data_IF_601658970090
#
_entry.id   IF_601658970090
#
_cell.length_a   1.000
_cell.length_b   1.000
_cell.length_c   1.000
_cell.angle_alpha   90.00
_cell.angle_beta   90.00
_cell.angle_gamma   90.00
#
_symmetry.space_group_name_H-M   'P 1'
#
loop_
_entity.id
_entity.type
_entity.pdbx_description
1 polymer ?
#
# COMPACT_ATOMS: atom_id res chain seq x y z
N UNK A 1 10.74 7.65 -29.91
CA UNK A 1 8.96 7.82 -31.09
C UNK A 1 8.30 7.78 -30.66
N UNK A 2 7.44 9.33 -31.24
CA UNK A 2 5.70 9.14 -30.82
C UNK A 2 5.19 8.35 -31.55
N UNK A 3 4.00 8.07 -31.51
CA UNK A 3 3.10 7.50 -32.67
C UNK A 3 3.74 6.06 -33.44
N UNK A 4 4.42 5.28 -32.05
CA UNK A 4 5.01 3.99 -32.34
C UNK A 4 3.84 2.79 -33.20
N UNK A 5 2.99 2.74 -32.70
CA UNK A 5 1.83 2.40 -32.98
C UNK A 5 1.66 2.27 -34.22
N UNK A 6 1.36 3.22 -34.84
CA UNK A 6 1.13 3.72 -36.77
C UNK A 6 1.99 2.96 -37.68
N UNK A 7 3.65 2.52 -37.12
CA UNK A 7 4.39 1.99 -37.81
C UNK A 7 4.57 0.77 -37.51
N UNK A 8 4.10 -0.07 -38.31
CA UNK A 8 3.79 -1.85 -38.01
C UNK A 8 4.74 -3.09 -37.86
N UNK A 9 6.49 -1.98 -38.45
CA UNK A 9 7.33 -2.72 -37.84
C UNK A 9 7.88 -2.06 -36.04
N UNK A 10 7.69 -1.00 -35.87
CA UNK A 10 8.22 -0.31 -34.36
C UNK A 10 6.72 -1.08 -33.23
N UNK A 11 6.39 -0.99 -33.98
CA UNK A 11 4.61 -1.42 -33.32
C UNK A 11 4.90 -3.00 -32.75
N UNK A 12 5.58 -3.75 -33.47
CA UNK A 12 5.81 -5.16 -33.43
C UNK A 12 6.68 -5.36 -32.12
N UNK A 13 7.76 -4.91 -32.53
CA UNK A 13 9.24 -4.75 -31.54
C UNK A 13 8.47 -4.39 -30.02
N UNK A 14 7.83 -2.98 -30.28
CA UNK A 14 7.13 -2.51 -28.80
C UNK A 14 6.39 -4.09 -28.07
N UNK A 15 5.93 -4.45 -28.71
CA UNK A 15 4.39 -5.52 -28.40
C UNK A 15 5.26 -6.73 -27.88
N UNK A 16 6.44 -7.08 -28.82
CA UNK A 16 7.65 -8.05 -28.80
C UNK A 16 8.03 -7.77 -27.54
N UNK A 17 8.96 -6.81 -26.87
CA UNK A 17 9.21 -6.57 -25.89
C UNK A 17 8.52 -6.24 -24.64
N UNK A 18 7.06 -5.78 -24.60
CA UNK A 18 6.20 -5.84 -23.82
C UNK A 18 5.58 -7.60 -23.31
N UNK A 19 5.53 -8.36 -24.29
CA UNK A 19 5.58 -9.48 -24.15
C UNK A 19 6.78 -10.19 -23.33
N UNK A 20 7.97 -10.33 -23.62
CA UNK A 20 9.21 -10.64 -23.28
C UNK A 20 9.24 -10.18 -21.59
N UNK A 21 9.06 -9.09 -21.14
CA UNK A 21 9.40 -8.14 -20.16
C UNK A 21 8.11 -8.25 -19.16
N UNK A 22 6.89 -8.41 -19.79
CA UNK A 22 5.51 -7.97 -18.91
C UNK A 22 5.17 -9.86 -18.58
N UNK A 23 5.01 -10.41 -19.95
CA UNK A 23 3.92 -10.98 -19.50
C UNK A 23 5.13 -12.86 -19.34
N UNK A 24 6.37 -12.99 -19.99
CA UNK A 24 7.48 -13.72 -19.47
C UNK A 24 8.24 -13.80 -18.24
N UNK A 25 7.54 -12.43 -17.37
CA UNK A 25 8.51 -12.28 -16.34
C UNK A 25 7.99 -11.97 -15.18
N UNK A 26 8.35 -12.69 -13.74
CA UNK A 26 7.37 -12.06 -12.69
C UNK A 26 7.59 -10.58 -12.29
N UNK A 27 7.08 -9.98 -11.56
CA UNK A 27 7.24 -8.92 -10.87
C UNK A 27 6.69 -8.66 -9.49
N UNK A 28 7.29 -7.90 -8.25
CA UNK A 28 7.28 -7.85 -7.04
C UNK A 28 5.74 -7.67 -6.70
N UNK A 29 4.34 -6.73 -7.80
CA UNK A 29 3.45 -6.98 -7.85
C UNK A 29 2.96 -7.94 -7.50
N UNK A 30 3.19 -9.25 -8.26
CA UNK A 30 2.60 -10.84 -8.08
C UNK A 30 2.79 -11.34 -6.86
N UNK A 31 3.31 -10.39 -5.98
CA UNK A 31 3.16 -11.20 -4.39
C UNK A 31 1.64 -10.97 -3.99
N UNK A 32 1.41 -9.76 -4.47
CA UNK A 32 -0.23 -9.88 -4.09
C UNK A 32 -1.40 -11.20 -4.28
N UNK A 33 -0.53 -11.95 -5.11
CA UNK A 33 -1.80 -13.30 -5.07
C UNK A 33 -1.42 -13.91 -3.85
N UNK A 34 -0.73 -13.77 -3.39
CA UNK A 34 -0.74 -14.74 -1.71
C UNK A 34 -1.70 -14.17 -0.67
N UNK A 35 -2.65 -13.24 -1.29
CA UNK A 35 -3.37 -13.14 -0.30
C UNK A 35 -4.50 -13.93 -0.81
N UNK A 36 -5.11 -13.91 -2.29
CA UNK A 36 -5.75 -15.05 -2.48
C UNK A 36 -5.45 -16.70 -2.23
N UNK A 37 -4.33 -17.01 -2.08
CA UNK A 37 -3.70 -18.06 -1.83
C UNK A 37 -3.86 -18.87 -0.32
N UNK A 38 -3.53 -17.39 0.39
CA UNK A 38 -3.90 -17.21 1.89
C UNK A 38 -5.47 -17.60 2.06
N UNK A 39 -6.46 -16.81 1.56
CA UNK A 39 -7.55 -16.84 1.60
C UNK A 39 -8.16 -18.30 1.64
N UNK A 40 -7.90 -19.08 0.47
CA UNK A 40 -8.34 -20.80 -0.17
C UNK A 40 -7.23 -21.12 1.32
N UNK A 41 -6.22 -21.12 1.44
CA UNK A 41 -6.30 -21.54 3.34
C UNK A 41 -6.59 -22.10 4.08
N UNK A 42 -7.53 -20.12 4.39
CA UNK A 42 -8.23 -19.98 5.66
C UNK A 42 -9.15 -20.98 5.39
N UNK A 43 -9.86 -20.89 4.34
CA UNK A 43 -10.92 -21.62 4.01
C UNK A 43 -11.15 -23.17 3.75
N UNK A 44 -10.28 -23.75 3.50
CA UNK A 44 -9.69 -25.08 3.31
C UNK A 44 -9.18 -26.26 4.46
N UNK A 45 -7.70 -25.37 4.99
CA UNK A 45 -7.02 -25.96 5.87
C UNK A 45 -5.96 -26.74 4.60
N UNK A 46 -6.36 -26.61 3.40
CA UNK A 46 -4.98 -27.94 2.60
C UNK A 46 -3.39 -26.81 2.89
N UNK A 47 -2.46 -27.47 3.32
CA UNK A 47 -1.42 -27.24 3.53
C UNK A 47 -0.38 -26.99 2.49
N UNK A 48 -1.19 -27.25 1.15
CA UNK A 48 -0.34 -26.98 0.25
C UNK A 48 -0.40 -25.56 -0.34
N UNK A 49 -1.30 -24.63 -0.07
CA UNK A 49 -1.67 -23.39 -0.19
C UNK A 49 -0.59 -22.51 0.93
N UNK A 50 -0.80 -22.98 2.11
CA UNK A 50 0.15 -22.34 2.56
C UNK A 50 1.34 -22.17 1.93
N UNK A 51 1.72 -23.39 2.19
CA UNK A 51 3.49 -23.69 1.26
C UNK A 51 3.39 -22.98 0.32
N UNK A 52 2.95 -22.90 -0.45
CA UNK A 52 2.80 -22.01 -1.84
C UNK A 52 3.29 -20.74 -1.31
N UNK A 53 2.30 -19.47 -0.70
CA UNK A 53 2.79 -18.73 0.06
C UNK A 53 3.60 -18.43 0.33
N UNK A 54 4.27 -19.34 1.19
CA UNK A 54 5.45 -19.12 2.03
C UNK A 54 6.76 -18.97 1.04
N UNK A 55 7.03 -20.40 -0.10
CA UNK A 55 7.69 -20.45 -0.99
C UNK A 55 7.72 -19.29 -2.33
N UNK A 56 6.70 -18.62 -2.26
CA UNK A 56 6.59 -17.71 -3.23
C UNK A 56 7.55 -16.44 -2.55
N UNK A 57 6.85 -16.39 -1.31
CA UNK A 57 7.36 -14.98 -0.64
C UNK A 57 8.71 -15.57 -0.52
N UNK A 58 9.77 -16.29 0.13
CA UNK A 58 10.59 -16.89 0.17
C UNK A 58 11.89 -16.77 -0.69
N UNK A 59 10.87 -16.84 -2.26
CA UNK A 59 11.77 -16.72 -3.32
C UNK A 59 12.28 -15.48 -3.85
N UNK A 60 10.95 -14.43 -3.56
CA UNK A 60 11.49 -13.24 -3.70
C UNK A 60 12.25 -12.29 -2.43
N UNK A 61 12.47 -12.59 -1.29
CA UNK A 61 13.41 -12.21 -0.26
C UNK A 61 14.98 -13.42 -0.82
N UNK A 62 14.88 -14.17 -1.24
CA UNK A 62 16.50 -14.27 -1.44
C UNK A 62 16.82 -14.09 -2.77
N UNK A 63 15.87 -14.01 -3.74
CA UNK A 63 16.02 -12.77 -5.09
C UNK A 63 16.96 -11.35 -4.60
N UNK A 64 15.63 -10.70 -3.33
CA UNK A 64 16.32 -9.65 -3.26
C UNK A 64 17.49 -9.65 -2.45
N UNK A 65 17.45 -10.43 -1.69
CA UNK A 65 19.27 -10.47 -1.30
C UNK A 65 20.61 -10.81 -2.34
N UNK A 66 20.42 -11.84 -3.24
CA UNK A 66 21.37 -12.03 -4.40
C UNK A 66 21.39 -10.47 -5.15
N UNK A 67 20.28 -9.08 -5.04
CA UNK A 67 20.30 -8.09 -6.14
C UNK A 67 20.89 -7.33 -4.74
N UNK A 68 21.88 -7.54 -3.75
CA UNK A 68 22.41 -6.63 -2.86
C UNK A 68 21.06 -5.70 -2.11
N UNK A 69 20.10 -6.38 -1.76
CA UNK A 69 19.53 -6.65 -0.62
C UNK A 69 18.23 -5.08 -1.56
N UNK A 70 18.13 -5.18 -2.44
CA UNK A 70 17.23 -4.23 -3.45
C UNK A 70 15.88 -5.14 -3.70
N UNK A 71 14.88 -5.12 -3.80
CA UNK A 71 14.04 -6.04 -4.32
C UNK A 71 13.70 -5.62 -5.75
N UNK A 72 14.15 -6.59 -6.77
CA UNK A 72 14.04 -6.09 -7.95
C UNK A 72 12.68 -6.31 -8.74
N UNK A 73 12.70 -5.46 -9.95
CA UNK A 73 11.29 -4.56 -10.48
C UNK A 73 11.05 -6.11 -11.29
N UNK A 74 11.67 -7.22 -11.77
CA UNK A 74 12.13 -8.12 -12.68
C UNK A 74 12.76 -9.34 -12.90
N UNK A 75 11.94 -10.46 -12.81
CA UNK A 75 12.67 -11.93 -12.88
C UNK A 75 12.15 -12.78 -13.78
N UNK A 76 12.98 -13.09 -14.77
CA UNK A 76 12.46 -14.59 -15.54
C UNK A 76 12.23 -15.84 -14.90
N UNK A 77 11.12 -16.12 -15.83
CA UNK A 77 10.95 -17.95 -16.01
C UNK A 77 12.10 -18.50 -15.13
N UNK A 78 13.39 -18.16 -15.69
CA UNK A 78 14.23 -19.43 -14.87
C UNK A 78 14.69 -19.01 -13.63
N UNK A 79 14.29 -17.62 -13.25
CA UNK A 79 14.54 -17.00 -11.21
C UNK A 79 15.44 -15.71 -11.83
N UNK A 80 15.79 -15.59 -13.24
CA UNK A 80 17.34 -14.89 -13.00
C UNK A 80 17.06 -13.32 -12.65
N UNK A 81 17.59 -12.69 -11.72
CA UNK A 81 17.05 -11.20 -11.84
C UNK A 81 17.48 -10.39 -12.84
N UNK A 82 16.43 -9.84 -13.14
CA UNK A 82 16.92 -8.89 -14.46
C UNK A 82 16.81 -9.77 -16.05
N UNK A 83 16.55 -10.83 -15.88
CA UNK A 83 17.22 -11.82 -16.81
C UNK A 83 16.26 -11.66 -18.20
N UNK A 84 15.02 -10.87 -18.04
CA UNK A 84 14.31 -10.40 -19.03
C UNK A 84 14.62 -9.10 -19.55
N UNK A 85 15.58 -8.63 -19.04
CA UNK A 85 16.24 -7.17 -19.35
C UNK A 85 17.54 -7.40 -19.39
N UNK A 86 18.25 -8.33 -20.16
CA UNK A 86 19.62 -8.49 -20.12
C UNK A 86 20.39 -8.37 -18.94
N UNK A 87 20.07 -8.58 -17.83
CA UNK A 87 20.71 -8.04 -16.30
C UNK A 87 20.35 -7.02 -15.64
N UNK A 88 19.18 -6.09 -16.31
CA UNK A 88 18.73 -4.83 -15.93
C UNK A 88 17.59 -5.28 -15.03
N UNK A 89 17.96 -5.17 -13.65
CA UNK A 89 17.11 -5.71 -12.19
C UNK A 89 15.80 -4.70 -12.31
N UNK A 90 16.53 -3.26 -12.51
CA UNK A 90 15.41 -1.96 -12.55
C UNK A 90 14.67 -1.92 -13.80
N UNK A 91 13.43 -1.89 -14.00
CA UNK A 91 12.33 -1.52 -15.19
C UNK A 91 11.60 -2.65 -15.99
N UNK A 92 10.75 -3.90 -14.64
CA UNK A 92 9.54 -4.56 -14.69
C UNK A 92 8.21 -3.07 -15.05
N UNK A 93 7.29 -3.97 -15.22
CA UNK A 93 6.17 -3.94 -15.22
C UNK A 93 5.37 -2.70 -14.43
N UNK A 94 5.95 -2.88 -12.96
CA UNK A 94 5.94 -2.23 -11.68
C UNK A 94 6.74 -1.97 -10.86
N UNK A 95 7.32 -1.13 -10.55
CA UNK A 95 8.65 -1.18 -9.74
C UNK A 95 9.66 0.11 -9.76
N UNK A 96 10.71 0.18 -9.31
CA UNK A 96 11.36 1.25 -9.36
C UNK A 96 11.90 2.06 -10.59
N UNK A 97 11.19 1.96 -11.74
CA UNK A 97 11.33 2.67 -13.02
C UNK A 97 10.39 2.72 -13.31
N UNK A 98 8.86 2.48 -13.01
CA UNK A 98 7.79 2.80 -13.38
C UNK A 98 7.07 4.28 -12.94
N UNK A 99 6.17 4.63 -14.27
CA UNK A 99 5.87 6.19 -13.72
C UNK A 99 4.96 5.90 -12.24
N UNK A 100 5.11 5.31 -11.47
CA UNK A 100 4.63 5.10 -10.11
C UNK A 100 5.92 4.91 -9.33
N UNK A 101 6.69 4.97 -9.13
CA UNK A 101 8.10 4.16 -8.94
C UNK A 101 7.58 3.13 -8.55
N UNK A 102 8.37 2.83 -6.56
CA UNK A 102 7.96 2.02 -5.92
C UNK A 102 6.47 1.65 -5.67
N UNK A 103 5.38 2.18 -5.66
CA UNK A 103 4.25 2.69 -5.10
C UNK A 103 3.85 1.11 -5.14
N UNK A 104 3.28 0.59 -6.41
CA UNK A 104 3.05 -0.36 -6.69
C UNK A 104 3.20 -2.04 -6.14
N UNK A 105 5.03 -2.03 -6.20
CA UNK A 105 5.64 -3.36 -5.79
C UNK A 105 5.81 -3.33 -4.40
N UNK A 106 5.44 -2.33 -3.72
CA UNK A 106 5.44 -2.10 -2.10
C UNK A 106 4.34 -3.07 -1.42
N UNK A 107 3.60 -2.86 -2.38
CA UNK A 107 2.15 -3.44 -2.24
C UNK A 107 2.23 -4.77 -1.94
N UNK A 108 2.68 -5.52 -2.84
CA UNK A 108 2.94 -6.63 -3.31
C UNK A 108 3.78 -7.77 -2.27
N UNK A 109 5.01 -6.42 -1.50
CA UNK A 109 5.56 -6.83 -0.97
C UNK A 109 5.48 -7.01 0.26
N UNK A 110 4.36 -6.06 1.14
CA UNK A 110 3.81 -5.87 2.12
C UNK A 110 2.56 -6.77 2.23
N UNK A 111 1.49 -7.19 1.45
CA UNK A 111 0.68 -7.95 1.56
C UNK A 111 1.35 -9.26 1.60
N UNK A 112 2.64 -10.20 0.80
CA UNK A 112 3.00 -11.35 1.14
C UNK A 112 3.47 -11.29 2.74
N UNK A 113 4.31 -10.46 3.38
CA UNK A 113 4.82 -10.58 4.61
C UNK A 113 3.29 -10.70 5.53
N UNK A 114 2.58 -9.71 5.48
CA UNK A 114 1.63 -10.24 5.98
C UNK A 114 0.95 -11.18 6.51
N UNK A 115 0.79 -12.18 5.05
CA UNK A 115 0.38 -13.03 4.73
C UNK A 115 1.16 -14.47 5.14
N UNK A 116 2.49 -13.91 5.13
CA UNK A 116 3.78 -15.26 5.18
C UNK A 116 3.36 -15.17 7.21
N UNK A 117 3.22 -14.19 7.43
CA UNK A 117 3.42 -13.92 9.43
C UNK A 117 2.23 -14.63 9.56
N UNK A 118 0.97 -14.19 9.14
CA UNK A 118 -0.22 -14.50 9.36
C UNK A 118 -0.47 -16.02 9.57
N UNK A 119 0.05 -16.84 8.55
CA UNK A 119 0.52 -18.05 8.55
C UNK A 119 0.99 -19.11 8.99
N UNK A 120 1.94 -18.36 9.57
CA UNK A 120 3.20 -18.98 10.54
C UNK A 120 3.39 -18.49 11.82
N UNK A 121 3.04 -17.27 12.30
CA UNK A 121 3.33 -16.77 13.05
C UNK A 121 4.96 -15.45 13.22
N UNK A 122 5.80 -16.39 12.46
CA UNK A 122 7.00 -15.57 12.41
C UNK A 122 7.35 -14.42 11.90
N UNK A 123 7.78 -13.25 12.59
CA UNK A 123 7.91 -12.16 12.54
C UNK A 123 9.04 -11.50 11.29
N UNK A 124 10.11 -12.72 11.21
CA UNK A 124 11.12 -12.57 10.20
C UNK A 124 11.07 -12.31 9.32
N UNK A 125 9.84 -12.69 7.99
CA UNK A 125 9.05 -12.39 7.10
C UNK A 125 9.26 -10.97 7.06
N UNK A 126 8.37 -10.02 7.91
CA UNK A 126 8.81 -8.56 8.23
C UNK A 126 9.79 -7.61 7.93
N UNK A 127 11.00 -8.60 8.18
CA UNK A 127 12.40 -8.47 7.59
C UNK A 127 12.53 -7.79 6.55
N UNK A 128 11.70 -8.11 5.41
CA UNK A 128 11.66 -7.87 3.74
C UNK A 128 11.47 -6.83 3.72
N UNK A 129 10.38 -6.30 4.24
CA UNK A 129 9.50 -4.83 3.91
C UNK A 129 10.29 -3.96 4.74
N UNK A 130 10.71 -4.63 6.18
CA UNK A 130 11.64 -3.49 6.95
C UNK A 130 12.88 -2.98 6.07
N UNK A 131 13.36 -4.00 4.97
CA UNK A 131 14.68 -4.30 4.63
C UNK A 131 14.37 -2.95 3.44
N UNK A 132 13.48 -2.90 2.61
CA UNK A 132 13.25 -2.19 1.45
C UNK A 132 12.98 -0.90 2.25
N UNK A 133 11.90 -0.30 3.31
CA UNK A 133 11.62 0.62 4.00
C UNK A 133 13.19 1.37 4.33
N UNK A 134 14.30 0.46 4.65
CA UNK A 134 15.49 1.19 5.10
C UNK A 134 16.15 1.41 3.58
N UNK A 135 16.39 0.58 2.55
CA UNK A 135 16.76 1.08 1.72
C UNK A 135 15.93 2.47 0.92
N UNK A 136 15.03 2.64 1.04
CA UNK A 136 14.78 4.53 1.06
C UNK A 136 15.29 4.94 1.72
N UNK A 137 15.40 4.95 2.82
CA UNK A 137 15.63 5.83 4.24
C UNK A 137 17.23 6.14 4.37
N UNK A 138 17.84 5.35 4.10
CA UNK A 138 19.48 5.03 3.39
C UNK A 138 20.18 5.71 2.46
N UNK A 139 19.28 5.84 1.48
CA UNK A 139 19.27 6.60 0.11
C UNK A 139 18.65 7.82 0.35
N UNK A 140 18.10 8.36 1.11
CA UNK A 140 17.35 9.30 1.59
C UNK A 140 18.23 11.11 1.81
N UNK A 141 17.58 12.21 1.24
CA UNK A 141 18.04 13.32 1.41
C UNK A 141 17.52 14.03 2.36
N UNK A 142 18.37 15.14 3.31
CA UNK A 142 17.74 16.11 3.63
C UNK A 142 17.66 17.25 3.41
N UNK A 143 16.51 18.37 2.86
CA UNK A 143 16.81 19.43 2.25
C UNK A 143 17.40 20.27 3.12
N UNK A 144 17.78 21.90 2.79
CA UNK A 144 18.17 22.74 3.71
C UNK A 144 17.25 23.39 5.33
N UNK A 145 15.86 23.23 4.79
CA UNK A 145 15.09 22.83 6.08
C UNK A 145 14.45 22.28 6.53
N UNK A 146 15.43 20.66 6.69
CA UNK A 146 15.17 19.71 7.33
C UNK A 146 14.58 19.03 6.69
N UNK A 147 13.22 18.71 5.80
CA UNK A 147 12.70 17.57 5.26
C UNK A 147 13.50 16.82 4.45
N UNK A 148 13.01 15.79 4.92
CA UNK A 148 13.76 14.39 4.91
C UNK A 148 12.46 13.84 3.51
N UNK A 149 13.76 13.70 2.30
CA UNK A 149 12.58 12.83 1.05
C UNK A 149 13.46 11.84 0.85
N UNK A 150 12.80 10.59 0.57
CA UNK A 150 13.71 9.44 -0.13
C UNK A 150 13.30 9.37 -1.85
N UNK A 151 14.52 8.68 -2.46
CA UNK A 151 14.43 8.38 -3.71
C UNK A 151 13.31 7.20 -3.88
N UNK A 152 12.48 7.60 -4.73
CA UNK A 152 10.92 6.59 -5.11
C UNK A 152 11.33 5.94 -6.38
N UNK A 153 12.34 6.43 -7.10
CA UNK A 153 12.96 5.68 -8.33
C UNK A 153 14.33 5.14 -8.71
N UNK A 154 14.34 4.59 -9.67
CA UNK A 154 15.71 3.68 -9.74
C UNK A 154 16.22 3.97 -11.36
N UNK A 155 16.85 4.22 -12.08
CA UNK A 155 17.87 3.89 -13.62
C UNK A 155 18.90 3.46 -13.76
N UNK A 156 19.47 4.14 -14.84
CA UNK A 156 20.91 3.90 -15.11
C UNK A 156 21.95 4.40 -14.36
N UNK A 157 21.43 6.22 -14.10
CA UNK A 157 22.58 6.86 -13.30
C UNK A 157 21.96 6.40 -12.01
N UNK A 158 21.70 5.56 -11.57
CA UNK A 158 21.07 5.19 -10.04
C UNK A 158 19.52 5.37 -9.48
N UNK A 159 19.95 6.42 -8.10
CA UNK A 159 18.61 6.71 -7.71
C UNK A 159 18.10 8.08 -8.41
N UNK A 160 16.86 7.82 -9.10
CA UNK A 160 16.67 9.38 -9.53
C UNK A 160 15.91 10.38 -8.85
N UNK A 161 16.97 11.91 -8.57
CA UNK A 161 15.96 12.81 -8.08
C UNK A 161 15.94 13.96 -8.55
N UNK A 162 15.05 13.50 -9.83
CA UNK A 162 14.90 14.67 -10.61
C UNK A 162 13.15 14.82 -10.68
N UNK A 163 12.80 16.34 -10.68
CA UNK A 163 11.70 16.60 -10.43
C UNK A 163 10.75 15.46 -11.68
N UNK A 164 9.55 15.48 -11.48
CA UNK A 164 8.55 14.73 -12.09
C UNK A 164 8.11 15.37 -13.13
N UNK A 165 8.29 15.13 -14.71
CA UNK A 165 7.92 16.12 -15.70
C UNK A 165 6.35 16.21 -15.97
N UNK A 166 5.60 14.89 -15.37
CA UNK A 166 4.27 15.55 -15.02
C UNK A 166 3.68 15.03 -16.37
N UNK A 167 2.41 15.62 -16.45
CA UNK A 167 1.52 15.22 -17.98
C UNK A 167 2.42 16.59 -18.57
N UNK A 168 2.76 16.12 -20.03
CA UNK A 168 3.44 16.63 -21.02
C UNK A 168 3.38 16.12 -22.47
N UNK A 169 3.23 17.06 -23.38
CA UNK A 169 3.21 16.25 -24.90
C UNK A 169 4.05 16.27 -25.97
N UNK A 170 4.35 15.51 -26.18
CA UNK A 170 5.58 14.70 -27.26
C UNK A 170 4.75 13.99 -28.12
N UNK A 171 5.51 15.21 -29.41
CA UNK A 171 5.07 15.13 -30.91
C UNK A 171 3.61 15.10 -30.99
N UNK A 172 2.44 15.86 -30.22
CA UNK A 172 1.10 15.95 -30.22
C UNK A 172 0.62 15.21 -29.91
N UNK A 173 1.26 13.63 -28.76
CA UNK A 173 0.65 12.88 -27.58
C UNK A 173 0.79 13.29 -26.39
N UNK A 174 -0.50 13.57 -25.98
CA UNK A 174 -0.53 13.70 -24.36
C UNK A 174 0.17 12.20 -23.96
N UNK A 175 1.06 13.06 -23.20
CA UNK A 175 2.29 11.80 -22.53
C UNK A 175 2.12 12.27 -20.60
N UNK A 176 1.39 11.30 -20.02
CA UNK A 176 1.17 11.19 -18.62
C UNK A 176 2.92 10.92 -17.94
N UNK A 177 4.01 11.36 -18.67
CA UNK A 177 5.11 11.57 -17.62
C UNK A 177 5.10 10.13 -16.78
N UNK A 178 6.30 10.47 -15.80
CA UNK A 178 6.02 9.85 -14.63
C UNK A 178 5.72 10.77 -13.89
N UNK A 179 5.12 10.59 -12.44
CA UNK A 179 4.71 11.65 -11.55
C UNK A 179 5.04 11.61 -10.23
N UNK A 180 5.73 10.49 -9.75
CA UNK A 180 6.71 10.06 -8.44
C UNK A 180 7.72 11.30 -8.93
N UNK A 181 8.33 11.83 -8.00
CA UNK A 181 9.19 12.36 -7.57
C UNK A 181 9.97 12.36 -6.19
N UNK A 182 11.10 12.63 -5.86
CA UNK A 182 11.64 12.38 -4.37
C UNK A 182 10.47 13.15 -2.99
N UNK A 183 10.06 12.22 -2.43
CA UNK A 183 9.02 12.62 -1.63
C UNK A 183 9.30 12.27 -0.41
N UNK A 184 8.32 12.96 0.51
CA UNK A 184 8.69 12.15 2.16
C UNK A 184 7.88 10.67 1.88
N UNK A 185 8.43 9.95 3.06
CA UNK A 185 8.41 8.61 3.13
C UNK A 185 6.59 8.48 3.28
N UNK A 186 5.48 7.57 2.32
CA UNK A 186 4.85 7.41 2.79
C UNK A 186 4.34 6.72 3.92
N UNK A 187 3.05 6.62 4.39
CA UNK A 187 2.35 5.62 5.27
C UNK A 187 2.40 4.72 5.30
N UNK A 188 1.66 4.35 4.73
CA UNK A 188 1.00 2.99 4.08
C UNK A 188 2.42 1.63 4.51
N UNK A 189 3.35 1.48 4.06
CA UNK A 189 4.17 0.37 4.67
C UNK A 189 4.57 0.46 5.97
N UNK A 190 4.92 1.40 6.46
CA UNK A 190 5.77 1.87 7.73
C UNK A 190 4.44 1.38 8.62
N UNK A 191 3.56 2.29 8.62
CA UNK A 191 1.97 2.09 9.20
C UNK A 191 1.82 0.61 9.84
N UNK A 192 1.63 -0.39 8.60
CA UNK A 192 1.79 -1.64 8.37
C UNK A 192 2.05 -2.44 8.90
N UNK A 193 4.13 -2.29 9.00
CA UNK A 193 4.95 -2.73 9.69
C UNK A 193 4.81 -3.05 10.82
N UNK A 194 4.83 -1.43 11.30
CA UNK A 194 4.70 -1.62 12.90
C UNK A 194 3.76 -2.00 13.91
N UNK A 195 2.22 -1.87 13.15
CA UNK A 195 1.39 -2.48 13.34
C UNK A 195 1.42 -3.87 13.60
N UNK A 196 2.17 -4.99 12.56
CA UNK A 196 2.43 -6.15 12.49
C UNK A 196 3.28 -6.62 13.48
N UNK A 197 4.31 -5.92 13.52
CA UNK A 197 5.31 -6.42 14.65
C UNK A 197 5.30 -5.99 16.41
N UNK A 198 4.59 -4.85 16.09
CA UNK A 198 4.84 -4.24 17.32
C UNK A 198 6.13 -4.40 18.15
N UNK A 199 7.14 -3.60 17.62
CA UNK A 199 8.46 -4.00 17.62
C UNK A 199 8.94 -2.42 18.10
N UNK A 200 9.92 -2.08 19.15
CA UNK A 200 10.60 -0.85 18.96
C UNK A 200 11.45 -0.41 17.89
N UNK A 201 12.28 -1.47 16.82
CA UNK A 201 12.84 -0.92 15.79
C UNK A 201 11.62 -0.34 14.70
N UNK A 202 10.73 -0.96 14.42
CA UNK A 202 9.67 -0.28 13.79
C UNK A 202 9.21 1.18 14.15
N UNK A 203 8.83 1.17 15.44
CA UNK A 203 8.34 2.36 15.97
C UNK A 203 9.88 3.83 15.61
N UNK A 204 10.80 2.94 16.24
CA UNK A 204 12.11 4.18 15.78
C UNK A 204 11.71 4.57 14.41
N UNK A 205 11.65 3.19 13.47
CA UNK A 205 11.63 3.76 12.12
C UNK A 205 10.75 5.43 11.71
N UNK A 206 9.38 5.16 12.47
CA UNK A 206 8.24 6.10 12.03
C UNK A 206 8.62 7.01 12.79
N UNK A 207 9.18 7.28 13.56
CA UNK A 207 9.55 8.54 14.75
C UNK A 207 10.47 8.96 13.91
N UNK A 208 11.83 8.37 13.49
CA UNK A 208 12.54 9.24 12.47
C UNK A 208 11.88 9.70 11.15
N UNK A 209 11.41 9.47 10.46
CA UNK A 209 10.18 9.51 9.15
C UNK A 209 9.49 11.14 9.56
N UNK A 210 8.84 10.85 10.91
CA UNK A 210 7.82 11.93 11.49
C UNK A 210 9.01 12.85 11.65
N UNK A 211 9.64 12.78 12.42
CA UNK A 211 11.08 13.65 12.71
C UNK A 211 11.86 14.50 11.75
N UNK A 212 11.67 13.67 10.59
CA UNK A 212 12.01 14.42 9.06
C UNK A 212 11.21 14.95 8.36
N UNK A 213 10.12 14.70 8.77
CA UNK A 213 8.83 15.58 7.69
C UNK A 213 8.38 16.57 8.21
N UNK A 214 9.12 17.47 8.25
CA UNK A 214 8.61 18.57 8.69
C UNK A 214 7.95 19.68 8.18
N UNK A 215 7.28 19.52 6.84
CA UNK A 215 6.47 20.54 6.19
C UNK A 215 4.67 19.66 6.55
N UNK A 216 5.00 18.33 6.91
CA UNK A 216 3.21 17.31 7.09
C UNK A 216 2.83 17.66 8.63
N UNK A 217 1.69 18.11 8.55
CA UNK A 217 1.14 17.88 10.26
C UNK A 217 0.55 16.47 10.10
N UNK A 218 1.21 15.73 11.03
CA UNK A 218 1.36 14.15 11.46
C UNK A 218 -0.62 14.26 12.34
N UNK A 219 -0.53 15.27 13.03
CA UNK A 219 -2.17 14.83 13.53
C UNK A 219 -3.18 15.39 12.45
N UNK A 220 -2.99 15.75 11.38
CA UNK A 220 -4.11 16.37 10.40
C UNK A 220 -4.79 15.09 9.97
N UNK A 221 -5.88 15.13 9.62
CA UNK A 221 -6.80 14.02 8.21
C UNK A 221 -6.27 14.35 7.20
N UNK A 222 -5.49 13.45 6.10
CA UNK A 222 -5.33 13.58 5.37
C UNK A 222 -6.38 13.10 4.37
N UNK A 223 -6.43 12.82 2.82
CA UNK A 223 -7.22 12.83 1.97
C UNK A 223 -7.81 11.12 2.05
N UNK A 224 -9.63 11.39 2.58
CA UNK A 224 -9.74 10.22 2.79
C UNK A 224 -10.04 9.22 2.20
N UNK A 225 -10.35 9.74 0.90
CA UNK A 225 -10.28 8.93 -0.76
C UNK A 225 -9.24 7.96 -1.14
N UNK A 226 -8.17 8.30 -0.11
CA UNK A 226 -6.75 8.34 -0.83
C UNK A 226 -6.85 6.50 -1.02
N UNK A 227 -6.07 5.60 -1.56
CA UNK A 227 -5.83 4.29 -1.90
C UNK A 227 -4.78 3.65 -1.44
N UNK A 228 -3.51 4.17 -1.66
CA UNK A 228 -2.09 3.63 -1.23
C UNK A 228 -0.62 4.28 -0.95
N UNK A 229 -1.31 5.38 -0.22
CA UNK A 229 -0.24 6.32 0.96
C UNK A 229 -0.13 6.10 1.71
N UNK A 230 -1.68 5.96 2.13
CA UNK A 230 -1.76 5.67 4.29
C UNK A 230 -1.93 6.84 4.73
N UNK A 231 -2.44 7.83 4.12
CA UNK A 231 -2.70 9.39 4.38
C UNK A 231 -2.92 9.28 5.88
N UNK A 232 -4.44 8.43 5.87
CA UNK A 232 -4.70 8.44 7.62
C UNK A 232 -4.33 7.52 8.66
N UNK A 233 -3.17 7.02 8.38
CA UNK A 233 -2.79 5.96 8.94
C UNK A 233 -1.43 6.86 10.30
N UNK A 234 -1.03 8.30 9.33
CA UNK A 234 -0.24 9.51 10.30
C UNK A 234 -1.26 9.68 11.57
N UNK A 235 -2.05 9.90 11.14
CA UNK A 235 -2.96 10.88 12.55
C UNK A 235 -3.03 9.44 13.40
N UNK A 236 -3.86 8.15 13.11
CA UNK A 236 -4.06 6.80 13.67
C UNK A 236 -2.64 7.17 14.79
N UNK A 237 -1.23 7.04 13.87
CA UNK A 237 -0.26 6.49 14.51
C UNK A 237 0.51 7.61 15.92
N UNK A 238 0.28 9.00 15.91
CA UNK A 238 -0.52 9.72 16.53
C UNK A 238 -1.17 9.75 17.95
N UNK A 239 -2.62 9.41 17.36
CA UNK A 239 -2.83 8.76 18.80
C UNK A 239 -2.99 7.50 19.23
N UNK A 240 -2.29 6.53 19.54
CA UNK A 240 -1.41 5.69 19.72
C UNK A 240 -0.53 6.50 20.59
N UNK A 241 0.30 7.37 20.07
CA UNK A 241 1.73 7.40 20.80
C UNK A 241 1.24 9.00 21.63
N UNK A 242 -0.47 8.84 21.94
CA UNK A 242 -1.04 10.31 22.77
C UNK A 242 -0.72 11.40 22.48
N UNK A 243 -0.48 12.13 20.98
CA UNK A 243 -0.15 13.12 20.28
C UNK A 243 -1.20 13.71 19.75
N UNK A 244 -2.28 12.67 19.22
CA UNK A 244 -3.66 13.22 19.02
C UNK A 244 -4.92 12.30 19.48
N UNK A 245 -5.27 12.84 20.98
CA UNK A 245 -5.76 12.18 21.69
C UNK A 245 -7.75 12.31 21.06
N UNK A 246 -7.63 13.39 20.13
CA UNK A 246 -9.02 13.89 19.85
C UNK A 246 -9.51 13.31 18.54
N UNK A 247 -7.96 12.02 17.86
CA UNK A 247 -8.51 11.72 16.61
C UNK A 247 -9.69 11.10 16.22
N UNK A 248 -10.04 9.90 17.36
CA UNK A 248 -11.20 8.71 17.31
C UNK A 248 -12.49 9.72 16.88
N UNK A 249 -12.73 10.75 17.23
CA UNK A 249 -13.88 11.74 16.63
C UNK A 249 -13.70 12.51 15.88
N UNK A 250 -12.27 13.08 15.03
CA UNK A 250 -12.09 13.35 14.33
C UNK A 250 -12.22 12.54 12.36
N UNK A 251 -11.83 11.29 13.05
CA UNK A 251 -11.55 10.67 11.71
C UNK A 251 -13.04 10.34 11.64
N UNK A 252 -14.15 9.96 12.02
CA UNK A 252 -15.35 9.59 12.66
C UNK A 252 -16.42 10.02 12.27
N UNK A 253 -15.97 11.70 12.91
CA UNK A 253 -16.89 12.81 11.79
C UNK A 253 -16.46 13.45 10.62
N UNK A 254 -15.04 13.50 10.28
CA UNK A 254 -15.03 13.16 8.58
C UNK A 254 -15.54 12.26 7.78
N UNK A 255 -15.13 10.75 7.98
CA UNK A 255 -15.92 9.92 7.37
C UNK A 255 -17.33 10.23 6.94
N UNK A 256 -18.09 10.48 8.23
CA UNK A 256 -19.85 10.92 8.09
C UNK A 256 -19.82 11.74 7.29
N UNK A 257 -19.49 13.45 7.41
CA UNK A 257 -19.63 14.48 6.39
C UNK A 257 -19.02 13.64 4.85
N UNK A 258 -18.20 13.10 4.78
CA UNK A 258 -17.80 12.45 3.25
C UNK A 258 -19.10 11.49 2.70
N UNK A 259 -19.68 10.90 3.69
CA UNK A 259 -20.89 10.05 3.39
C UNK A 259 -21.79 11.08 2.87
N UNK A 260 -22.48 11.56 3.39
CA UNK A 260 -23.13 13.17 3.34
C UNK A 260 -23.08 13.92 2.15
N UNK A 261 -22.10 14.56 1.96
CA UNK A 261 -21.70 15.06 0.83
C UNK A 261 -21.38 14.14 -0.68
N UNK A 262 -21.55 12.74 -0.86
CA UNK A 262 -21.59 11.88 -1.38
C UNK A 262 -23.13 11.27 -1.56
N UNK A 263 -23.09 11.24 -0.78
CA UNK A 263 -25.07 10.86 -0.80
C UNK A 263 -25.92 12.02 -2.02
N UNK A 264 -25.36 13.26 -1.15
CA UNK A 264 -26.23 14.15 -1.75
C UNK A 264 -25.85 14.61 -3.53
N UNK A 265 -24.65 14.10 -3.42
CA UNK A 265 -23.82 13.94 -4.76
C UNK A 265 -24.67 13.08 -5.63
N UNK A 266 -24.93 12.08 -5.18
CA UNK A 266 -25.31 10.98 -6.07
C UNK A 266 -27.23 11.28 -6.44
N UNK A 267 -27.97 11.89 -5.12
CA UNK A 267 -29.14 12.54 -5.64
C UNK A 267 -29.52 13.38 -6.64
N UNK A 268 -28.23 14.39 -6.67
CA UNK A 268 -28.26 15.47 -7.08
C UNK A 268 -27.44 15.14 -8.83
N UNK A 269 -26.93 13.32 -8.91
CA UNK A 269 -26.88 13.11 -10.53
C UNK A 269 -27.46 13.30 -11.72
N UNK A 270 -27.35 13.71 -12.37
CA UNK A 270 -28.47 14.02 -13.73
C UNK A 270 -28.33 13.38 -14.65
N UNK A 271 -27.11 12.76 -14.97
CA UNK A 271 -26.31 12.56 -16.08
C UNK A 271 -26.57 11.01 -16.01
N UNK A 272 -26.88 11.01 -17.49
CA UNK A 272 -27.23 9.62 -18.39
C UNK A 272 -25.92 8.66 -18.37
N UNK A 273 -26.66 7.50 -18.90
CA UNK A 273 -25.44 6.43 -18.79
C UNK A 273 -24.33 6.99 -19.73
N UNK A 274 -24.62 7.42 -20.93
CA UNK A 274 -23.75 7.89 -22.14
C UNK A 274 -22.81 8.93 -21.49
N UNK A 275 -23.25 9.94 -20.57
CA UNK A 275 -22.13 11.04 -19.99
C UNK A 275 -21.34 10.40 -19.10
N UNK A 276 -21.62 9.10 -18.34
CA UNK A 276 -21.02 8.58 -17.26
C UNK A 276 -19.87 8.01 -18.34
N UNK A 277 -20.19 7.12 -19.28
CA UNK A 277 -19.24 6.50 -19.85
C UNK A 277 -18.33 7.42 -20.61
N UNK A 278 -19.05 8.36 -21.19
CA UNK A 278 -18.13 9.43 -21.48
C UNK A 278 -17.01 10.35 -21.37
N UNK A 279 -17.34 10.34 -19.96
CA UNK A 279 -16.59 10.88 -19.05
C UNK A 279 -15.71 9.94 -18.09
N UNK A 280 -15.90 8.93 -18.41
CA UNK A 280 -15.33 7.80 -17.33
C UNK A 280 -15.36 8.19 -16.02
N UNK A 281 -16.48 8.75 -15.56
CA UNK A 281 -16.36 9.59 -14.13
C UNK A 281 -17.66 8.42 -13.54
N UNK A 282 -17.41 7.23 -12.90
CA UNK A 282 -18.92 6.30 -12.29
C UNK A 282 -18.72 7.21 -11.11
N UNK A 283 -19.95 7.40 -10.62
CA UNK A 283 -21.54 7.41 -9.42
C UNK A 283 -20.14 7.48 -8.03
N UNK A 284 -20.06 8.25 -6.88
CA UNK A 284 -18.85 7.74 -5.88
C UNK A 284 -19.76 6.64 -5.13
N UNK A 285 -19.21 6.61 -3.91
CA UNK A 285 -19.75 5.01 -3.66
C UNK A 285 -19.44 5.94 -1.91
N UNK A 286 -20.63 6.24 -0.90
CA UNK A 286 -20.64 7.08 0.37
C UNK A 286 -19.96 6.12 1.15
N UNK A 287 -19.86 4.51 1.02
CA UNK A 287 -19.86 3.88 2.31
C UNK A 287 -17.93 3.93 2.14
N UNK A 288 -17.70 4.93 3.23
CA UNK A 288 -16.20 4.87 3.70
C UNK A 288 -16.19 3.85 5.22
N UNK A 289 -14.83 2.82 5.00
CA UNK A 289 -15.46 1.84 6.50
C UNK A 289 -13.76 2.01 7.03
N UNK A 290 -12.64 3.31 6.87
CA UNK A 290 -11.19 3.09 6.97
C UNK A 290 -11.55 3.68 8.76
N UNK A 291 -12.04 4.29 8.94
CA UNK A 291 -11.80 5.26 10.50
C UNK A 291 -12.90 4.25 11.37
N UNK A 292 -13.71 3.07 11.09
CA UNK A 292 -15.02 2.42 11.33
C UNK A 292 -13.65 1.43 11.55
N UNK A 293 -12.76 0.65 10.86
CA UNK A 293 -12.20 -0.23 10.68
C UNK A 293 -10.78 0.22 11.71
N UNK A 294 -10.40 0.79 11.84
CA UNK A 294 -9.46 1.20 12.15
C UNK A 294 -9.76 2.15 14.16
N UNK A 295 -10.99 2.48 14.14
CA UNK A 295 -11.42 2.54 15.91
C UNK A 295 -12.12 1.45 16.37
N UNK A 296 -12.69 0.50 15.90
CA UNK A 296 -13.21 -0.32 16.17
C UNK A 296 -12.21 -1.80 15.85
N UNK A 297 -10.91 -1.75 15.18
CA UNK A 297 -10.59 -3.59 15.12
C UNK A 297 -8.98 -2.71 15.30
N UNK A 298 -8.86 -1.61 15.48
CA UNK A 298 -7.70 -1.69 15.94
C UNK A 298 -6.68 -1.81 14.86
N UNK A 299 -7.55 -1.72 13.58
CA UNK A 299 -6.47 -2.48 12.53
C UNK A 299 -6.26 -1.07 11.52
N UNK A 300 -4.91 -1.06 10.81
CA UNK A 300 -4.64 -0.08 9.51
C UNK A 300 -5.62 -0.68 8.75
N UNK A 301 -5.84 0.73 7.54
CA UNK A 301 -6.70 0.52 6.15
C UNK A 301 -5.73 -0.94 5.62
N UNK A 302 -7.05 -1.78 5.11
CA UNK A 302 -6.30 -2.93 4.24
C UNK A 302 -5.39 -2.36 3.07
N UNK A 303 -4.30 -2.83 2.52
CA UNK A 303 -4.07 -2.34 1.32
C UNK A 303 -4.65 -2.49 0.19
N UNK A 304 -4.91 -1.75 -0.92
CA UNK A 304 -5.87 -1.83 -1.63
C UNK A 304 -5.72 -2.70 -2.79
N UNK A 305 -4.71 -2.97 -3.42
CA UNK A 305 -4.34 -4.06 -3.95
C UNK A 305 -4.68 -5.54 -3.76
N UNK A 306 -5.46 -5.84 -2.84
CA UNK A 306 -6.06 -7.06 -2.27
C UNK A 306 -5.82 -7.91 -1.12
N UNK A 307 -4.97 -6.81 0.17
CA UNK A 307 -4.44 -7.48 1.61
C UNK A 307 -5.23 -7.71 2.21
N UNK A 308 -4.96 -8.69 2.74
CA UNK A 308 -6.11 -8.85 4.09
C UNK A 308 -6.60 -8.23 5.09
N UNK A 309 -7.74 -8.31 5.78
CA UNK A 309 -7.62 -7.10 6.88
C UNK A 309 -6.64 -7.76 8.22
N UNK A 310 -5.95 -6.79 8.97
CA UNK A 310 -5.01 -7.07 9.88
C UNK A 310 -5.29 -6.22 10.90
N UNK A 311 -6.36 -6.96 11.51
CA UNK A 311 -7.15 -6.53 12.68
C UNK A 311 -6.59 -7.14 13.67
N UNK A 312 -6.41 -6.23 15.09
CA UNK A 312 -5.91 -6.63 16.55
C UNK A 312 -7.11 -7.51 16.93
N UNK A 313 -8.53 -7.07 17.13
CA UNK A 313 -9.50 -7.52 17.81
C UNK A 313 -10.22 -7.52 16.45
N UNK A 314 -11.36 -9.10 16.58
CA UNK A 314 -11.98 -9.31 16.43
C UNK A 314 -13.81 -9.42 17.40
N UNK A 315 -14.91 -8.80 17.04
CA UNK A 315 -16.40 -9.08 17.32
C UNK A 315 -17.08 -10.07 17.00
N UNK A 316 -17.94 -10.48 17.78
CA UNK A 316 -19.02 -12.04 17.33
C UNK A 316 -20.06 -11.45 18.17
N UNK A 317 -21.14 -11.46 17.52
CA UNK A 317 -22.87 -11.01 17.54
C UNK A 317 -23.18 -12.64 18.19
N UNK A 318 -23.07 -13.16 19.36
CA UNK A 318 -23.79 -14.57 19.32
C UNK A 318 -25.30 -14.21 19.87
N UNK A 319 -25.95 -12.89 19.71
CA UNK A 319 -27.05 -13.22 19.85
C UNK A 319 -27.73 -13.24 18.12
N UNK A 320 -26.96 -13.36 17.43
CA UNK A 320 -27.59 -13.11 15.66
C UNK A 320 -26.81 -14.15 15.18
N UNK A 321 -25.74 -14.87 16.01
CA UNK A 321 -24.53 -15.77 15.04
C UNK A 321 -23.76 -15.20 14.60
N UNK A 322 -23.10 -14.19 14.28
CA UNK A 322 -22.53 -13.75 13.13
C UNK A 322 -21.47 -13.15 13.64
N UNK A 323 -20.03 -12.72 12.90
CA UNK A 323 -19.36 -11.51 12.82
C UNK A 323 -19.80 -10.33 12.79
N UNK A 324 -19.07 -9.24 13.51
CA UNK A 324 -19.49 -7.84 14.17
C UNK A 324 -19.81 -7.80 15.38
N UNK A 325 -20.27 -6.43 15.99
CA UNK A 325 -20.57 -6.08 16.86
C UNK A 325 -22.21 -6.67 17.60
N UNK A 326 -22.60 -6.98 18.70
CA UNK A 326 -23.71 -6.73 18.95
C UNK A 326 -24.97 -5.77 18.66
N UNK A 327 -25.85 -5.93 18.45
CA UNK A 327 -26.45 -4.04 18.80
C UNK A 327 -26.39 -3.37 19.70
N UNK A 328 -26.51 -2.34 19.07
CA UNK A 328 -26.44 -1.42 20.49
C UNK A 328 -25.12 -1.61 21.15
N UNK A 329 -24.17 -1.47 20.63
CA UNK A 329 -22.73 -2.07 21.00
C UNK A 329 -21.57 -1.04 20.39
N UNK A 330 -21.46 -0.06 21.04
CA UNK A 330 -20.22 0.67 20.57
C UNK A 330 -18.77 0.31 20.58
N UNK A 331 -17.74 0.20 19.67
CA UNK A 331 -16.27 -0.22 20.51
C UNK A 331 -15.50 1.06 19.89
N UNK A 332 -14.04 0.99 20.78
CA UNK A 332 -13.30 1.95 20.45
C UNK A 332 -11.94 1.03 20.91
N UNK A 333 -10.91 0.83 20.12
CA UNK A 333 -9.77 0.15 20.33
C UNK A 333 -9.01 1.68 21.09
N UNK A 334 -8.97 1.68 22.17
CA UNK A 334 -7.70 3.38 22.86
C UNK A 334 -6.69 3.10 23.00
N UNK A 335 -5.86 1.60 23.33
CA UNK A 335 -4.47 1.22 22.82
C UNK A 335 -4.09 -0.32 22.20
N UNK A 336 -3.05 0.41 21.31
CA UNK A 336 -2.21 -0.58 20.98
C UNK A 336 -0.46 -1.04 21.54
N UNK A 337 -0.03 -2.23 21.42
CA UNK A 337 0.91 -2.41 22.27
C UNK A 337 1.61 -3.73 21.99
N UNK A 338 2.64 -4.03 22.24
CA UNK A 338 3.23 -5.43 21.90
C UNK A 338 2.95 -6.56 22.34
N UNK A 339 2.28 -6.36 23.99
CA UNK A 339 1.44 -7.28 25.03
C UNK A 339 0.38 -7.36 25.17
N UNK A 340 0.08 -5.78 24.57
CA UNK A 340 -1.73 -5.06 25.48
C UNK A 340 -2.29 -4.52 24.52
N UNK A 341 -3.62 -4.84 24.53
CA UNK A 341 -4.40 -3.84 23.85
C UNK A 341 -5.65 -3.48 24.64
N UNK A 342 -5.98 -2.06 24.25
CA UNK A 342 -7.40 -1.88 25.35
C UNK A 342 -8.66 -1.73 24.22
N UNK A 343 -9.42 -1.97 24.98
CA UNK A 343 -10.80 -1.58 24.45
C UNK A 343 -11.82 -0.84 25.23
N UNK A 344 -12.39 -0.33 24.26
CA UNK A 344 -13.94 0.36 25.49
C UNK A 344 -15.03 0.02 24.88
N UNK A 345 -16.06 -0.57 25.43
CA UNK A 345 -17.37 -0.98 25.03
C UNK A 345 -18.46 -0.10 25.73
N UNK A 346 -18.91 0.25 24.69
CA UNK A 346 -20.53 1.36 25.63
C UNK A 346 -21.30 0.34 24.84
N UNK A 347 -22.77 0.49 25.69
CA UNK A 347 -23.98 0.40 25.96
C UNK A 347 -24.89 1.75 25.02
N UNK A 348 -25.18 1.53 24.02
CA UNK A 348 -25.83 2.68 22.83
C UNK A 348 -27.10 2.61 23.08
N UNK A 349 -27.84 1.90 23.96
CA UNK A 349 -29.18 1.33 24.48
C UNK A 349 -29.36 2.64 25.19
N UNK A 350 -30.49 3.71 24.88
CA UNK A 350 -30.88 4.69 25.77
C UNK A 350 -32.52 4.75 26.37
#
# INVERSE_FOLDING_TARGET
EPLWFEKPARRRQIVDLFDRLILQCDTPNSLAATALVTNAYLYTGDSKYKQWVLDYTEAWMERTEKNGGICPDNVDADGVVGGGREGVWWGGQYGWNHYQGYNIMFHGINIAVECAQLLTGDSGYLDFLRSQIKVQLDNGKKREDGQLLVPVRHGPEGWDWAQAPGPHMNDGLEMRGYWLEPTPLRGQEIMHLYHASMRQEDYELITQVRDGDVERDWNELGALGEKNWGNTEFARFQYYDGRNPGWPEQILAAEYRHALETFESMRADERSQLDIISTNRIPAQPVLTKGLTQVTLGAPQSVYNGGLLRATVRYYDPDRGRPGLPLDVAALVDKLGPKTVGIQLVNTNH
#
